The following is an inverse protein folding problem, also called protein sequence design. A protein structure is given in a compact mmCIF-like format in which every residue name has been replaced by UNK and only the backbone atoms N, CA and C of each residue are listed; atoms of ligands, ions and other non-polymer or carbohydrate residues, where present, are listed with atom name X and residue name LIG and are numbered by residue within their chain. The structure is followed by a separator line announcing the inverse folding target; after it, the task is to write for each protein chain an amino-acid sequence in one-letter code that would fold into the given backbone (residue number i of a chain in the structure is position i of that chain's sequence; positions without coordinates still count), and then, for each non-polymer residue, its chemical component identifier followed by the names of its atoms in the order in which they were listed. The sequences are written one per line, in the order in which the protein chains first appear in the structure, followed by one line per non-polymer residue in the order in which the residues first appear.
data_IF_794899859727
#
_entry.id   IF_794899859727
#
_cell.length_a   1.000
_cell.length_b   1.000
_cell.length_c   1.000
_cell.angle_alpha   90.00
_cell.angle_beta   90.00
_cell.angle_gamma   90.00
#
_symmetry.space_group_name_H-M   'P 1'
#
loop_
_entity.id
_entity.type
_entity.pdbx_description
1 polymer ?
#
# COMPACT_ATOMS: atom_id res chain seq x y z
N UNK A 1 17.23 -5.01 -5.83
CA UNK A 1 17.44 -6.55 -6.60
C UNK A 1 16.87 -7.01 -7.76
N UNK A 2 17.30 -7.93 -8.80
CA UNK A 2 17.12 -7.62 -10.48
C UNK A 2 15.82 -8.93 -10.25
N UNK A 3 14.53 -9.31 -10.59
CA UNK A 3 14.21 -10.32 -10.93
C UNK A 3 14.78 -11.10 -12.07
N UNK A 4 15.20 -12.15 -11.76
CA UNK A 4 15.55 -13.13 -13.02
C UNK A 4 14.57 -13.60 -14.07
N UNK A 5 14.11 -14.17 -15.41
CA UNK A 5 13.46 -13.80 -16.81
C UNK A 5 12.28 -15.19 -16.06
N UNK A 6 12.82 -16.06 -15.20
CA UNK A 6 11.79 -17.32 -14.59
C UNK A 6 11.40 -16.55 -14.31
N UNK A 7 11.49 -16.26 -12.80
CA UNK A 7 10.61 -15.28 -12.07
C UNK A 7 9.78 -14.47 -12.25
N UNK A 8 10.34 -13.73 -13.20
CA UNK A 8 9.18 -12.62 -13.70
C UNK A 8 8.40 -13.35 -14.83
N UNK A 9 8.15 -14.40 -14.73
CA UNK A 9 7.08 -15.52 -15.35
C UNK A 9 6.13 -16.05 -14.52
N UNK A 10 6.90 -16.48 -13.47
CA UNK A 10 5.96 -17.15 -12.03
C UNK A 10 5.04 -15.93 -11.16
N UNK A 11 5.44 -14.80 -11.35
CA UNK A 11 5.10 -14.00 -10.51
C UNK A 11 4.09 -13.16 -11.66
N UNK A 12 4.07 -13.18 -12.73
CA UNK A 12 3.38 -12.57 -13.94
C UNK A 12 1.88 -14.15 -14.12
N UNK A 13 2.27 -14.66 -14.18
CA UNK A 13 1.36 -16.12 -14.13
C UNK A 13 0.29 -15.99 -12.22
N UNK A 14 1.26 -15.50 -11.16
CA UNK A 14 0.72 -15.77 -10.30
C UNK A 14 -0.11 -13.91 -9.99
N UNK A 15 0.26 -13.24 -10.60
CA UNK A 15 -0.54 -11.82 -11.06
C UNK A 15 -2.00 -11.69 -11.53
N UNK A 16 -1.85 -12.48 -12.48
CA UNK A 16 -3.00 -12.81 -13.27
C UNK A 16 -3.85 -13.52 -12.85
N UNK A 17 -3.61 -15.04 -12.31
CA UNK A 17 -4.38 -16.09 -12.38
C UNK A 17 -5.16 -15.89 -10.73
N UNK A 18 -4.18 -15.23 -9.55
CA UNK A 18 -4.62 -15.84 -8.60
C UNK A 18 -4.99 -14.07 -7.88
N UNK A 19 -4.76 -13.04 -8.53
CA UNK A 19 -5.08 -11.74 -8.09
C UNK A 19 -6.25 -11.33 -8.79
N UNK A 20 -5.73 -11.33 -9.95
CA UNK A 20 -7.14 -10.77 -11.15
C UNK A 20 -8.08 -11.89 -11.66
N UNK A 21 -8.00 -13.32 -10.94
CA UNK A 21 -9.13 -14.24 -11.31
C UNK A 21 -9.20 -14.60 -12.63
N UNK A 22 -8.38 -14.39 -13.34
CA UNK A 22 -7.72 -14.91 -14.70
C UNK A 22 -8.07 -16.37 -15.27
N UNK A 23 -8.23 -17.07 -14.09
CA UNK A 23 -8.34 -18.74 -14.09
C UNK A 23 -9.65 -18.70 -15.07
N UNK A 24 -10.75 -17.55 -14.25
CA UNK A 24 -11.92 -17.96 -14.43
C UNK A 24 -12.25 -17.24 -15.52
N UNK A 25 -11.70 -15.71 -15.81
CA UNK A 25 -11.70 -14.69 -17.33
C UNK A 25 -10.79 -14.68 -17.62
N UNK A 26 -10.03 -15.96 -18.90
CA UNK A 26 -8.78 -15.74 -19.15
C UNK A 26 -8.20 -14.40 -20.29
N UNK A 27 -9.80 -14.00 -20.85
CA UNK A 27 -9.81 -12.76 -21.75
C UNK A 27 -8.61 -11.70 -21.52
N UNK A 28 -8.31 -11.25 -20.50
CA UNK A 28 -6.95 -10.50 -19.77
C UNK A 28 -5.66 -10.82 -20.00
N UNK A 29 -5.76 -12.07 -19.73
CA UNK A 29 -4.34 -13.02 -19.61
C UNK A 29 -3.83 -13.16 -21.45
N UNK A 30 -5.16 -13.60 -22.02
CA UNK A 30 -4.51 -13.92 -23.62
C UNK A 30 -4.27 -12.87 -24.27
N UNK A 31 -4.99 -11.07 -24.03
CA UNK A 31 -4.85 -10.52 -24.59
C UNK A 31 -3.31 -9.83 -24.79
N UNK A 32 -3.22 -10.26 -23.29
CA UNK A 32 -1.85 -9.51 -22.59
C UNK A 32 -0.65 -10.65 -23.56
N UNK A 33 -0.81 -11.99 -22.96
CA UNK A 33 -0.10 -12.93 -24.18
C UNK A 33 0.34 -12.38 -25.13
N UNK A 34 -0.72 -12.19 -26.21
CA UNK A 34 -0.35 -12.25 -27.62
C UNK A 34 -0.13 -10.75 -28.25
N UNK A 35 0.27 -10.03 -27.34
CA UNK A 35 0.83 -8.61 -27.47
C UNK A 35 2.00 -8.48 -27.06
N UNK A 36 2.64 -10.11 -26.38
CA UNK A 36 3.90 -10.28 -25.75
C UNK A 36 4.16 -9.97 -24.19
N UNK A 37 3.45 -9.59 -23.73
CA UNK A 37 3.41 -9.11 -21.93
C UNK A 37 3.47 -10.22 -21.72
N UNK A 38 4.33 -11.08 -21.51
CA UNK A 38 4.83 -12.32 -21.47
C UNK A 38 5.28 -12.62 -19.61
N UNK A 39 5.99 -11.52 -19.07
CA UNK A 39 6.36 -11.57 -17.86
C UNK A 39 6.32 -10.31 -17.10
N UNK A 40 6.32 -10.31 -15.48
CA UNK A 40 5.95 -9.28 -14.88
C UNK A 40 6.52 -7.83 -15.01
N UNK A 41 8.05 -7.87 -15.51
CA UNK A 41 9.04 -6.43 -15.96
C UNK A 41 8.24 -6.09 -17.42
N UNK A 42 7.52 -6.42 -18.31
CA UNK A 42 6.39 -6.20 -19.62
C UNK A 42 5.59 -5.50 -18.65
N UNK A 43 4.81 -6.71 -18.33
CA UNK A 43 3.47 -5.74 -17.54
C UNK A 43 3.67 -4.70 -17.33
N UNK A 44 4.64 -4.55 -15.97
CA UNK A 44 5.18 -3.33 -14.93
C UNK A 44 5.12 -1.90 -16.23
N UNK A 45 5.70 -2.30 -17.71
CA UNK A 45 6.01 -1.42 -18.39
C UNK A 45 4.45 -0.69 -19.22
N UNK A 46 3.18 -1.48 -18.85
CA UNK A 46 2.17 -1.17 -19.98
C UNK A 46 1.42 0.45 -19.73
N UNK A 47 1.19 1.01 -20.49
CA UNK A 47 0.70 2.37 -20.32
C UNK A 47 -1.28 1.70 -20.24
N UNK A 48 -1.58 2.94 -19.44
CA UNK A 48 -3.89 2.72 -19.61
C UNK A 48 -3.75 2.73 -20.51
N UNK A 49 -3.65 3.36 -21.95
CA UNK A 49 -3.74 3.86 -23.23
C UNK A 49 -4.11 2.19 -23.67
N UNK A 50 -2.70 1.35 -23.34
CA UNK A 50 -2.58 0.24 -24.06
C UNK A 50 -3.95 -1.02 -23.10
N UNK A 51 -3.92 -0.59 -21.67
CA UNK A 51 -5.05 -1.63 -20.98
C UNK A 51 -5.70 -1.80 -21.67
N UNK A 52 -6.59 -0.09 -21.87
CA UNK A 52 -8.14 0.17 -22.17
C UNK A 52 -7.78 0.22 -23.86
N UNK A 53 -7.14 -0.05 -24.69
CA UNK A 53 -7.43 -1.07 -25.93
C UNK A 53 -7.30 -2.21 -26.02
N UNK A 54 -7.30 -3.33 -25.13
CA UNK A 54 -6.47 -4.72 -24.59
C UNK A 54 -8.29 -5.56 -25.48
N UNK A 55 -7.68 -6.02 -26.29
CA UNK A 55 -8.88 -6.82 -27.38
C UNK A 55 -8.08 -8.18 -26.78
N UNK A 56 -9.32 -9.44 -27.14
CA UNK A 56 -8.88 -11.48 -27.46
C UNK A 56 -9.65 -11.64 -28.18
N UNK A 57 -8.98 -12.99 -28.97
CA UNK A 57 -10.12 -13.63 -30.20
C UNK A 57 -10.68 -14.74 -28.98
N UNK A 58 -12.28 -14.32 -29.14
CA UNK A 58 -12.74 -15.73 -28.20
C UNK A 58 -13.51 -16.62 -29.45
N UNK A 59 -13.25 -17.72 -29.35
CA UNK A 59 -14.45 -18.78 -30.27
C UNK A 59 -15.46 -19.00 -29.81
N UNK A 60 -16.27 -18.40 -30.73
CA UNK A 60 -17.56 -19.29 -30.11
C UNK A 60 -17.99 -20.44 -29.83
N UNK A 61 -19.01 -20.84 -28.91
CA UNK A 61 -19.53 -21.84 -28.53
C UNK A 61 -19.88 -22.41 -29.39
N UNK A 62 -19.47 -24.00 -30.21
CA UNK A 62 -19.84 -24.70 -30.68
C UNK A 62 -20.11 -24.91 -32.31
N UNK A 63 -18.75 -24.12 -32.52
CA UNK A 63 -18.29 -24.14 -34.17
C UNK A 63 -16.82 -24.67 -34.25
N UNK A 64 -16.30 -25.80 -35.17
CA UNK A 64 -15.28 -26.52 -35.14
C UNK A 64 -14.46 -25.85 -36.15
N UNK A 65 -15.29 -24.78 -37.28
CA UNK A 65 -14.64 -23.92 -38.31
C UNK A 65 -14.85 -22.66 -38.32
N UNK A 66 -15.12 -21.77 -36.88
CA UNK A 66 -15.49 -20.59 -36.48
C UNK A 66 -14.33 -19.86 -36.70
N UNK A 67 -14.04 -18.38 -37.58
CA UNK A 67 -12.93 -17.56 -37.64
C UNK A 67 -13.18 -17.13 -36.15
N UNK A 68 -12.48 -16.43 -35.52
CA UNK A 68 -11.99 -16.31 -34.34
C UNK A 68 -12.90 -14.81 -34.37
N UNK A 69 -13.51 -14.26 -33.34
CA UNK A 69 -13.68 -13.11 -33.36
C UNK A 69 -13.48 -12.00 -32.30
N UNK A 70 -12.52 -11.09 -32.52
CA UNK A 70 -11.84 -10.44 -31.64
C UNK A 70 -12.63 -9.05 -31.05
N UNK A 71 -12.85 -9.55 -29.33
CA UNK A 71 -14.05 -9.05 -28.61
C UNK A 71 -12.90 -7.98 -27.61
N UNK A 72 -13.32 -6.93 -27.14
CA UNK A 72 -12.72 -6.27 -25.99
C UNK A 72 -12.55 -7.00 -24.45
N UNK A 73 -11.61 -7.13 -24.00
CA UNK A 73 -11.34 -7.04 -22.61
C UNK A 73 -12.75 -6.54 -22.10
N UNK A 74 -13.09 -7.11 -21.04
CA UNK A 74 -14.50 -6.53 -20.05
C UNK A 74 -13.66 -5.51 -19.41
N UNK A 75 -14.27 -4.22 -19.47
CA UNK A 75 -14.29 -3.10 -18.45
C UNK A 75 -13.58 -3.90 -16.97
N UNK A 76 -14.28 -4.44 -16.03
CA UNK A 76 -14.49 -4.97 -14.85
C UNK A 76 -12.50 -5.34 -14.60
N UNK A 77 -12.17 -6.32 -15.76
CA UNK A 77 -11.18 -6.75 -15.96
C UNK A 77 -9.84 -6.06 -16.19
N UNK A 78 -9.98 -5.29 -16.94
CA UNK A 78 -9.29 -3.60 -16.90
C UNK A 78 -9.08 -2.79 -16.25
N UNK A 79 -10.40 -2.65 -15.30
CA UNK A 79 -10.05 -1.85 -14.29
C UNK A 79 -9.16 -2.31 -12.91
N UNK A 80 -9.38 -3.44 -13.11
CA UNK A 80 -8.67 -4.37 -11.76
C UNK A 80 -7.21 -4.72 -11.92
N UNK A 81 -7.01 -4.78 -13.52
CA UNK A 81 -5.03 -4.71 -13.87
C UNK A 81 -5.09 -3.10 -13.01
N UNK A 82 -5.67 -2.19 -13.49
CA UNK A 82 -5.13 -0.40 -13.00
C UNK A 82 -5.66 -0.41 -11.39
N UNK A 83 -5.94 -1.85 -11.04
CA UNK A 83 -6.18 -1.33 -9.38
C UNK A 83 -4.65 -1.96 -8.78
N UNK A 84 -4.18 -3.15 -9.50
CA UNK A 84 -3.24 -3.76 -8.90
C UNK A 84 -1.96 -2.86 -9.26
N UNK A 85 -1.68 -2.17 -9.81
CA UNK A 85 -1.28 -0.96 -10.24
C UNK A 85 -1.23 0.20 -9.05
N UNK A 86 -1.88 0.28 -8.63
CA UNK A 86 -2.29 1.35 -7.43
C UNK A 86 -1.85 0.71 -6.15
N UNK A 87 -2.21 -0.63 -6.09
CA UNK A 87 -1.37 -1.27 -5.02
C UNK A 87 -0.14 -1.30 -4.49
N UNK A 88 0.69 -1.58 -5.77
CA UNK A 88 2.16 -1.56 -5.74
C UNK A 88 2.41 -0.25 -5.18
N UNK A 89 1.66 0.77 -6.03
CA UNK A 89 2.27 2.59 -5.69
C UNK A 89 1.85 2.59 -4.18
N UNK A 90 0.89 1.94 -3.73
CA UNK A 90 0.37 2.38 -2.06
C UNK A 90 0.97 1.52 -1.16
N UNK A 91 1.41 0.25 -1.55
CA UNK A 91 2.53 -0.69 -0.70
C UNK A 91 4.14 0.02 -0.75
N UNK A 92 4.65 0.92 -1.51
CA UNK A 92 5.49 1.44 -1.82
C UNK A 92 5.30 2.93 -0.99
N UNK A 93 4.53 3.10 -0.74
CA UNK A 93 4.17 4.78 0.01
C UNK A 93 4.01 4.59 1.39
N UNK A 94 3.52 3.22 1.64
CA UNK A 94 3.57 2.68 3.03
C UNK A 94 5.10 1.94 3.52
N UNK A 95 5.93 1.97 2.42
CA UNK A 95 7.35 1.88 2.86
C UNK A 95 7.64 0.23 2.73
N UNK A 96 6.39 -0.49 2.87
CA UNK A 96 6.08 -1.99 2.58
C UNK A 96 6.34 -2.73 0.74
N UNK A 97 7.22 -2.46 0.27
CA UNK A 97 7.24 -2.45 -1.41
C UNK A 97 7.34 -4.40 -1.40
N UNK A 98 6.99 -4.58 -2.47
CA UNK A 98 6.94 -6.36 -2.85
C UNK A 98 8.39 -6.83 -3.14
N UNK A 99 9.42 -6.05 -3.80
CA UNK A 99 10.49 -6.58 -3.92
C UNK A 99 10.49 -7.03 -5.06
N UNK A 100 11.01 -8.66 -4.55
CA UNK A 100 10.81 -9.76 -5.28
C UNK A 100 9.99 -10.71 -5.17
N UNK A 101 8.92 -10.62 -3.97
CA UNK A 101 8.21 -11.69 -3.64
C UNK A 101 6.84 -11.61 -4.11
N UNK A 102 6.51 -11.71 -5.37
CA UNK A 102 5.35 -10.98 -5.72
C UNK A 102 4.56 -12.34 -5.85
N UNK A 103 4.90 -13.35 -5.32
CA UNK A 103 4.12 -14.57 -5.31
C UNK A 103 3.09 -15.32 -3.63
N UNK A 104 4.04 -14.20 -2.58
CA UNK A 104 3.51 -14.63 -1.42
C UNK A 104 2.49 -13.03 -1.13
N UNK A 105 1.94 -12.25 -2.13
CA UNK A 105 0.55 -11.74 -2.19
C UNK A 105 -0.45 -12.41 -2.36
N UNK A 106 -1.34 -12.24 -1.24
CA UNK A 106 -2.23 -13.30 -1.57
C UNK A 106 -3.64 -13.07 -2.45
N UNK A 107 -4.90 -13.45 -2.74
CA UNK A 107 -5.79 -12.84 -3.37
C UNK A 107 -6.45 -11.81 -2.46
N UNK A 108 -6.93 -12.52 -0.77
CA UNK A 108 -7.60 -11.80 -0.16
C UNK A 108 -6.71 -10.31 0.53
N UNK A 109 -5.39 -10.35 0.43
CA UNK A 109 -4.99 -9.00 0.67
C UNK A 109 -5.42 -7.91 -0.11
N UNK A 110 -5.15 -8.40 -1.48
CA UNK A 110 -5.50 -7.72 -2.99
C UNK A 110 -6.88 -7.02 -2.49
N UNK A 111 -7.62 -8.04 -2.46
CA UNK A 111 -9.25 -7.95 -2.81
C UNK A 111 -9.33 -6.74 -1.30
N UNK A 112 -9.08 -6.94 0.27
CA UNK A 112 -9.07 -6.20 1.13
C UNK A 112 -8.66 -4.61 0.74
N UNK A 113 -7.36 -4.24 0.05
CA UNK A 113 -7.05 -3.39 -0.17
C UNK A 113 -8.44 -2.75 -1.59
N UNK A 114 -8.68 -3.33 -2.21
CA UNK A 114 -9.49 -3.32 -3.17
C UNK A 114 -10.76 -2.20 -2.44
N UNK A 115 -11.31 -2.70 -1.82
CA UNK A 115 -12.52 -2.40 -0.46
C UNK A 115 -12.15 -1.61 0.42
N UNK A 116 -10.94 -0.88 0.62
CA UNK A 116 -10.57 -0.03 1.34
C UNK A 116 -11.10 1.40 1.00
N UNK A 117 -11.49 2.27 2.35
CA UNK A 117 -12.60 3.24 2.15
C UNK A 117 -11.49 4.24 1.62
N UNK A 118 -10.62 4.44 1.60
CA UNK A 118 -9.48 5.77 0.94
C UNK A 118 -9.26 5.15 -0.18
N UNK A 119 -9.45 4.23 -0.78
CA UNK A 119 -9.19 3.67 -2.30
C UNK A 119 -10.58 3.81 -3.27
N UNK A 120 -11.79 3.64 -2.14
CA UNK A 120 -13.10 4.04 -2.80
C UNK A 120 -13.20 5.35 -3.36
N UNK A 121 -12.71 6.25 -1.95
CA UNK A 121 -12.91 7.29 -2.19
C UNK A 121 -12.18 8.24 -3.02
N UNK A 122 -11.14 7.57 -3.44
CA UNK A 122 -10.44 8.26 -4.37
C UNK A 122 -10.78 7.95 -5.79
N UNK A 123 -11.67 6.94 -5.88
CA UNK A 123 -12.22 6.75 -7.54
C UNK A 123 -13.61 7.34 -7.59
N UNK A 124 -14.35 7.82 -6.69
CA UNK A 124 -15.64 8.28 -6.49
C UNK A 124 -15.48 10.06 -6.95
N UNK A 125 -14.22 10.68 -7.09
CA UNK A 125 -14.17 12.20 -6.63
C UNK A 125 -14.79 12.30 -5.39
N UNK A 126 -15.35 11.82 -4.65
CA UNK A 126 -15.62 12.23 -3.17
C UNK A 126 -14.49 11.66 -2.36
N UNK A 127 -13.57 13.40 -2.35
CA UNK A 127 -12.40 13.24 -1.08
C UNK A 127 -13.15 13.38 0.08
N UNK A 128 -13.67 11.88 0.65
CA UNK A 128 -13.87 12.43 1.90
C UNK A 128 -12.97 13.45 2.59
N UNK A 129 -13.37 14.48 3.63
CA UNK A 129 -12.95 15.35 3.88
C UNK A 129 -11.27 15.83 3.62
N UNK A 130 -10.99 16.46 3.15
CA UNK A 130 -9.37 16.23 3.37
C UNK A 130 -9.41 16.61 4.43
N UNK A 131 -8.31 15.38 5.43
CA UNK A 131 -7.45 16.44 6.20
C UNK A 131 -6.66 17.36 5.95
N UNK A 132 -6.69 18.82 6.40
CA UNK A 132 -6.33 19.81 5.10
C UNK A 132 -4.92 19.91 4.54
N UNK A 133 -4.78 19.38 3.48
CA UNK A 133 -3.56 19.71 3.06
C UNK A 133 -3.10 20.91 2.94
N UNK A 134 -1.89 21.52 4.38
CA UNK A 134 -1.37 22.49 4.62
C UNK A 134 -1.80 23.17 3.03
N UNK A 135 -2.03 24.99 2.88
CA UNK A 135 -2.06 25.33 2.18
C UNK A 135 -0.74 25.53 1.70
N UNK A 136 -0.41 25.44 0.31
CA UNK A 136 0.72 26.53 -0.27
C UNK A 136 0.64 28.13 -0.14
N UNK A 137 0.89 28.56 1.31
CA UNK A 137 1.30 29.48 1.71
C UNK A 137 2.20 30.54 1.24
N UNK A 138 1.42 30.88 -0.04
CA UNK A 138 2.36 32.42 -0.71
C UNK A 138 2.44 33.47 0.42
N UNK A 139 3.09 33.74 1.03
CA UNK A 139 3.56 35.01 2.12
C UNK A 139 2.56 35.40 3.05
N UNK A 140 3.05 34.53 4.28
CA UNK A 140 2.56 35.34 5.58
C UNK A 140 3.86 34.57 6.87
N UNK A 141 4.30 35.42 7.44
CA UNK A 141 5.33 34.66 8.19
C UNK A 141 4.72 34.00 9.56
N UNK A 142 4.57 32.92 9.76
CA UNK A 142 4.01 31.86 10.36
C UNK A 142 5.40 32.15 11.56
N UNK A 143 4.73 32.40 13.05
CA UNK A 143 5.31 31.58 13.95
C UNK A 143 6.23 30.29 14.19
N UNK A 144 7.36 30.30 14.09
CA UNK A 144 7.62 28.49 14.50
C UNK A 144 7.19 28.31 15.41
N UNK A 145 6.43 27.07 15.49
CA UNK A 145 5.75 26.04 15.96
C UNK A 145 6.84 25.59 17.18
N UNK A 146 6.41 25.78 18.02
CA UNK A 146 7.73 24.76 19.18
C UNK A 146 7.68 23.28 18.93
N UNK A 147 8.83 22.89 18.90
CA UNK A 147 8.81 21.27 18.96
C UNK A 147 7.56 20.55 19.97
N UNK A 148 7.09 21.03 20.94
CA UNK A 148 6.47 20.82 21.94
C UNK A 148 4.69 20.62 21.58
N UNK A 149 4.47 22.16 20.63
CA UNK A 149 3.03 21.84 20.15
C UNK A 149 3.22 20.97 18.90
N UNK A 150 4.04 20.93 18.22
CA UNK A 150 4.65 19.43 17.22
C UNK A 150 4.20 18.60 17.62
N UNK A 151 4.94 17.69 18.82
CA UNK A 151 4.58 16.88 19.44
C UNK A 151 3.03 16.62 20.30
N UNK A 152 2.20 17.06 20.93
CA UNK A 152 1.33 17.29 21.13
C UNK A 152 0.39 17.14 20.33
N UNK A 153 0.30 17.76 19.20
CA UNK A 153 -0.53 17.02 17.84
C UNK A 153 -0.13 15.96 17.01
N UNK A 154 0.93 15.81 17.18
CA UNK A 154 1.16 13.67 16.73
C UNK A 154 1.18 12.75 17.52
N UNK A 155 0.60 12.85 18.82
CA UNK A 155 0.03 11.74 19.64
C UNK A 155 -1.19 11.71 19.12
N UNK A 156 -1.28 10.05 18.75
CA UNK A 156 -2.50 9.24 18.74
C UNK A 156 -2.79 8.63 19.79
N UNK A 157 -4.42 8.76 19.99
CA UNK A 157 -4.67 8.53 21.62
C UNK A 157 -5.70 7.24 21.42
N UNK A 158 -5.15 6.26 20.77
CA UNK A 158 -6.16 5.18 20.64
C UNK A 158 -5.83 3.61 22.02
N UNK A 159 -6.97 4.00 22.90
CA UNK A 159 -6.39 3.04 24.42
C UNK A 159 -6.59 1.27 24.15
N UNK A 160 -7.00 0.98 22.52
CA UNK A 160 -7.13 -0.45 22.22
C UNK A 160 -5.81 -1.05 22.04
N UNK A 161 -4.53 -0.22 22.17
CA UNK A 161 -3.42 -0.38 21.50
C UNK A 161 -2.73 0.06 22.99
N UNK A 162 -3.24 -0.35 24.33
CA UNK A 162 -2.65 -0.15 25.30
C UNK A 162 -3.17 -1.56 25.96
N UNK A 163 -2.59 -3.00 26.19
CA UNK A 163 -3.29 -3.92 26.35
C UNK A 163 -3.24 -4.29 28.18
N UNK A 164 -4.04 -4.55 29.06
CA UNK A 164 -4.07 -4.61 29.91
C UNK A 164 -3.08 -6.01 30.60
N UNK A 165 -2.33 -5.97 31.20
CA UNK A 165 -1.26 -7.06 31.68
C UNK A 165 -1.37 -7.83 33.17
N UNK A 166 -2.34 -8.77 32.60
CA UNK A 166 -3.02 -9.89 33.64
C UNK A 166 -1.92 -10.49 34.42
N UNK A 167 -1.21 -11.59 33.39
CA UNK A 167 -0.05 -12.21 34.09
C UNK A 167 1.14 -12.03 34.25
N UNK A 168 2.04 -12.12 34.96
CA UNK A 168 3.58 -11.41 35.58
C UNK A 168 4.42 -11.96 34.06
N UNK A 169 3.99 -13.27 33.70
CA UNK A 169 5.00 -13.82 32.90
C UNK A 169 5.07 -13.41 31.46
N UNK A 170 3.79 -12.16 31.32
CA UNK A 170 3.56 -11.32 29.84
C UNK A 170 4.71 -10.05 30.04
N UNK A 171 5.11 -10.06 31.62
CA UNK A 171 5.98 -8.76 31.66
C UNK A 171 7.06 -8.38 31.05
N UNK A 172 7.83 -9.28 30.70
CA UNK A 172 9.48 -9.32 29.52
C UNK A 172 9.05 -9.09 27.93
N UNK A 173 8.30 -9.71 27.71
CA UNK A 173 7.81 -9.60 26.45
C UNK A 173 7.08 -8.23 25.79
N UNK A 174 6.30 -8.00 27.18
CA UNK A 174 5.58 -6.58 27.12
C UNK A 174 6.97 -5.05 27.21
N UNK A 175 7.94 -5.43 28.12
CA UNK A 175 8.63 -4.30 28.47
C UNK A 175 9.76 -4.04 27.08
N UNK A 176 10.28 -5.24 26.55
CA UNK A 176 10.89 -5.02 25.01
C UNK A 176 10.06 -4.94 24.14
N UNK A 177 9.05 -4.70 23.94
CA UNK A 177 8.03 -4.39 23.00
C UNK A 177 7.89 -2.72 22.93
N UNK A 178 7.41 -2.22 24.34
CA UNK A 178 7.26 -1.30 24.91
C UNK A 178 8.85 -0.19 24.87
N UNK A 179 9.97 -0.68 25.17
CA UNK A 179 11.46 -0.11 24.93
C UNK A 179 11.43 0.20 23.13
N UNK A 180 11.10 -0.78 22.68
CA UNK A 180 11.09 -0.94 21.13
C UNK A 180 10.44 0.36 20.54
N UNK A 181 9.12 0.57 20.91
CA UNK A 181 8.37 1.55 20.49
C UNK A 181 8.33 3.13 20.76
N UNK A 182 9.24 3.02 22.01
CA UNK A 182 9.91 4.28 22.86
C UNK A 182 10.76 5.15 21.58
N UNK A 183 11.38 4.05 21.12
CA UNK A 183 12.55 4.39 20.51
C UNK A 183 11.80 4.72 18.80
N UNK A 184 10.57 4.13 18.86
CA UNK A 184 10.64 4.18 17.27
C UNK A 184 9.70 5.56 17.41
N UNK A 185 9.25 6.03 18.50
CA UNK A 185 8.41 7.19 18.75
C UNK A 185 9.32 8.37 18.71
N UNK A 186 10.98 8.30 19.30
CA UNK A 186 11.87 9.34 19.48
C UNK A 186 11.15 9.66 21.38
N UNK A 187 10.76 8.67 21.78
CA UNK A 187 10.72 9.14 22.96
C UNK A 187 11.30 8.30 24.33
N UNK A 188 12.39 7.89 23.84
CA UNK A 188 13.29 7.07 24.41
C UNK A 188 13.79 7.72 25.71
N UNK A 189 13.99 9.25 25.45
CA UNK A 189 14.56 9.93 26.49
C UNK A 189 14.29 9.69 27.47
N UNK A 190 12.84 9.83 27.51
CA UNK A 190 12.30 9.65 29.03
C UNK A 190 12.12 8.22 30.12
N UNK A 191 12.73 7.09 28.80
CA UNK A 191 13.09 6.12 29.58
C UNK A 191 15.02 6.26 30.12
N UNK A 192 15.73 6.78 29.87
CA UNK A 192 16.79 7.19 30.21
C UNK A 192 16.71 8.13 31.95
N UNK A 193 17.35 7.51 32.98
CA UNK A 193 17.11 8.30 33.63
C UNK A 193 18.50 9.18 34.31
N UNK A 194 19.42 9.28 32.92
CA UNK A 194 20.83 10.14 33.07
C UNK A 194 20.75 10.98 32.14
N UNK A 195 18.89 11.46 31.24
CA UNK A 195 18.96 12.44 30.42
C UNK A 195 18.70 13.44 30.88
N UNK A 196 19.72 14.75 30.65
CA UNK A 196 19.09 16.10 30.58
C UNK A 196 19.45 16.84 29.80
N UNK A 197 17.66 17.06 29.90
CA UNK A 197 17.29 18.27 28.09
C UNK A 197 18.62 19.67 28.37
N UNK A 198 18.58 20.29 27.63
CA UNK A 198 20.41 21.01 27.52
C UNK A 198 19.29 22.85 27.01
N UNK A 199 18.54 22.35 26.45
CA UNK A 199 17.81 23.64 25.70
C UNK A 199 16.68 24.20 25.91
N UNK A 200 15.91 25.51 25.90
CA UNK A 200 14.94 25.53 26.70
C UNK A 200 14.11 24.91 25.93
N UNK A 201 13.77 25.10 24.33
CA UNK A 201 12.86 23.97 23.44
C UNK A 201 12.89 22.40 23.93
N UNK A 202 14.16 21.72 23.69
CA UNK A 202 14.30 20.31 24.54
C UNK A 202 13.53 19.83 26.12
N UNK A 203 13.45 21.07 26.99
CA UNK A 203 12.86 21.09 28.46
C UNK A 203 11.53 20.98 28.07
N UNK A 204 11.25 22.01 27.69
CA UNK A 204 9.36 22.41 27.26
C UNK A 204 9.02 20.70 26.25
N UNK A 205 10.06 19.92 25.43
CA UNK A 205 9.56 19.02 24.69
C UNK A 205 9.53 17.94 25.82
N UNK A 206 10.70 17.57 26.40
CA UNK A 206 10.80 16.67 27.26
C UNK A 206 9.63 16.72 28.57
N UNK A 207 9.38 17.85 29.24
CA UNK A 207 8.52 18.29 30.19
C UNK A 207 6.91 17.44 29.34
N UNK A 208 6.71 17.55 28.27
CA UNK A 208 5.34 17.23 26.87
C UNK A 208 5.41 16.27 27.10
N UNK A 209 6.47 15.20 26.81
CA UNK A 209 6.91 14.14 26.80
C UNK A 209 6.67 13.19 28.06
N UNK A 210 6.56 14.00 29.16
CA UNK A 210 6.33 13.30 30.76
C UNK A 210 5.20 13.17 31.13
N UNK A 211 4.13 13.75 30.43
CA UNK A 211 2.69 13.52 30.95
C UNK A 211 1.77 12.54 30.23
#
# INVERSE_FOLDING_TARGET
MVLLRSQGRIAFDHVLDVLLDCANSPGLKLSLVSRGYTTLPKLLCIDYAVIDSLTYDEKPDGADDSTPVTVPVPQADRDMLKMFFKYIADRYHQGNPINDDWTSITAEEFDSFCVRGDIIGSRSGYSPAHTPRPPVYTGSPKTPMSPADAFRRGIKRDPSLFPTLKNESYNDSWHRSFVTQARAQSVSDVLDDQYVPTTDDEKELFDEKQK
#
